data_IF_452811476562
#
_entry.id   IF_452811476562
#
_cell.length_a   1.000
_cell.length_b   1.000
_cell.length_c   1.000
_cell.angle_alpha   90.00
_cell.angle_beta   90.00
_cell.angle_gamma   90.00
#
_symmetry.space_group_name_H-M   'P 1'
#
loop_
_entity.id
_entity.type
_entity.pdbx_description
1 polymer ?
#
# COMPACT_ATOMS: atom_id res chain seq x y z
N UNK A 1 -15.43 -9.69 -2.98
CA UNK A 1 -14.28 -9.72 -1.80
C UNK A 1 -13.28 -8.72 -2.37
N UNK A 2 -13.12 -7.54 -1.77
CA UNK A 2 -12.22 -6.36 -2.25
C UNK A 2 -11.03 -6.86 -2.06
N UNK A 3 -10.40 -8.00 -1.14
CA UNK A 3 -8.85 -8.32 -1.44
C UNK A 3 -8.21 -8.67 -2.31
N UNK A 4 -9.57 -9.99 -3.22
CA UNK A 4 -9.37 -10.75 -4.46
C UNK A 4 -8.88 -10.01 -5.44
N UNK A 5 -9.44 -8.61 -5.59
CA UNK A 5 -9.67 -7.58 -7.21
C UNK A 5 -8.44 -7.09 -6.29
N UNK A 6 -7.52 -6.54 -5.17
CA UNK A 6 -6.46 -5.92 -5.04
C UNK A 6 -5.23 -6.78 -5.33
N UNK A 7 -5.36 -8.12 -5.21
CA UNK A 7 -4.01 -8.90 -5.02
C UNK A 7 -3.56 -9.48 -3.81
N UNK A 8 -4.35 -9.45 -3.09
CA UNK A 8 -3.73 -9.19 -1.18
C UNK A 8 -3.37 -10.85 -1.17
N UNK A 9 -1.40 -11.43 -0.98
CA UNK A 9 -1.17 -12.42 -0.76
C UNK A 9 -0.29 -13.01 0.52
N UNK A 10 -0.53 -11.47 1.22
CA UNK A 10 0.92 -11.45 2.46
C UNK A 10 -0.48 -10.55 3.62
N UNK A 11 -0.03 -10.62 4.83
CA UNK A 11 -0.56 -10.11 5.89
C UNK A 11 0.54 -9.63 6.57
N UNK A 12 0.47 -8.31 6.87
CA UNK A 12 -0.65 -7.19 6.60
C UNK A 12 0.24 -6.85 4.56
N UNK A 13 -1.00 -6.23 4.03
CA UNK A 13 0.04 -5.99 2.94
C UNK A 13 -1.03 -4.34 2.83
N UNK A 14 -0.13 -3.14 3.24
CA UNK A 14 -1.00 -1.81 2.63
C UNK A 14 -0.76 -1.18 1.16
N UNK A 15 -1.81 -0.72 0.61
CA UNK A 15 -1.98 -0.06 -0.62
C UNK A 15 -2.27 0.89 -0.72
N UNK A 16 -0.95 2.01 -1.32
CA UNK A 16 -1.21 3.32 -1.42
C UNK A 16 -2.23 3.66 -2.51
N UNK A 17 -3.00 4.47 -2.26
CA UNK A 17 -4.25 4.53 -3.99
C UNK A 17 -4.12 6.28 -3.89
N UNK A 18 -4.05 7.04 -5.46
CA UNK A 18 -4.00 8.41 -5.76
C UNK A 18 -4.90 8.32 -6.88
N UNK A 19 -6.18 8.98 -7.03
CA UNK A 19 -6.87 8.88 -8.17
C UNK A 19 -7.62 7.83 -8.44
N UNK A 20 -8.09 7.03 -7.42
CA UNK A 20 -8.24 5.46 -7.57
C UNK A 20 -7.47 4.84 -8.13
N UNK A 21 -6.11 5.19 -8.43
CA UNK A 21 -5.20 3.63 -9.04
C UNK A 21 -4.32 3.49 -7.90
N UNK A 22 -3.67 2.28 -7.59
CA UNK A 22 -2.63 1.78 -7.10
C UNK A 22 -1.02 2.41 -7.36
N UNK A 23 -0.92 3.25 -6.11
CA UNK A 23 0.42 4.32 -7.04
C UNK A 23 1.61 3.58 -5.81
N UNK A 24 1.43 2.83 -4.78
CA UNK A 24 2.68 2.23 -3.99
C UNK A 24 2.00 1.23 -3.46
N UNK A 25 2.79 0.23 -2.86
CA UNK A 25 2.62 -1.07 -2.50
C UNK A 25 3.36 -1.49 -0.52
N UNK A 26 3.02 -1.67 0.15
CA UNK A 26 3.77 -2.02 0.96
C UNK A 26 3.33 -3.61 2.28
N UNK A 27 4.55 -4.39 1.43
CA UNK A 27 3.72 -5.90 2.30
C UNK A 27 5.42 -6.14 3.29
N UNK A 28 3.83 -6.53 4.46
CA UNK A 28 4.61 -6.76 6.01
C UNK A 28 4.63 -5.90 7.15
N UNK A 29 4.84 -5.88 8.04
CA UNK A 29 4.63 -4.94 9.48
C UNK A 29 6.02 -3.91 9.02
N UNK A 30 6.25 -3.50 8.52
CA UNK A 30 7.29 -1.76 7.85
C UNK A 30 7.00 -0.96 8.22
N UNK A 31 6.95 -0.16 9.49
CA UNK A 31 6.79 1.22 9.81
C UNK A 31 7.43 2.30 9.26
N UNK A 32 8.56 2.05 8.66
CA UNK A 32 9.86 2.77 8.25
C UNK A 32 9.46 3.14 6.31
N UNK A 33 8.85 1.96 5.90
CA UNK A 33 8.71 1.92 4.99
C UNK A 33 7.33 2.31 4.12
N UNK A 34 6.14 2.02 4.88
CA UNK A 34 5.04 2.68 4.87
C UNK A 34 4.91 4.54 5.56
N UNK A 35 6.34 4.43 6.06
CA UNK A 35 6.39 6.11 6.38
C UNK A 35 6.45 6.75 5.18
N UNK A 36 8.05 6.25 4.69
CA UNK A 36 8.21 6.81 3.37
C UNK A 36 7.60 6.55 2.30
N UNK A 37 7.09 5.68 1.90
CA UNK A 37 5.88 5.78 1.15
C UNK A 37 4.61 6.56 1.11
N UNK A 38 4.40 7.54 1.51
CA UNK A 38 3.31 8.06 2.26
C UNK A 38 4.01 9.19 2.12
N UNK A 39 5.01 9.83 2.70
CA UNK A 39 5.37 10.80 2.63
C UNK A 39 6.20 11.15 0.75
N UNK A 40 6.26 10.38 0.73
CA UNK A 40 7.19 10.07 -1.22
C UNK A 40 5.48 10.61 -2.05
N UNK A 41 4.18 10.20 -1.39
CA UNK A 41 3.28 10.41 -2.45
C UNK A 41 2.77 11.30 -1.78
N UNK A 42 2.47 12.00 -0.67
CA UNK A 42 2.23 13.32 -0.20
C UNK A 42 2.60 14.80 -1.29
N UNK A 43 3.91 14.75 -1.49
CA UNK A 43 4.75 15.73 -2.31
C UNK A 43 4.51 15.36 -3.76
#
# INVERSE_FOLDING_TARGET
PLAKGLGVAVVPTFKILKDGMVVKEVVGAKFDELLASLEAVRS
#
